data_IF_774044287738
#
_entry.id   IF_774044287738
#
_cell.length_a   1.000
_cell.length_b   1.000
_cell.length_c   1.000
_cell.angle_alpha   90.00
_cell.angle_beta   90.00
_cell.angle_gamma   90.00
#
_symmetry.space_group_name_H-M   'P 1'
#
loop_
_entity.id
_entity.type
_entity.pdbx_description
1 polymer ?
#
# COMPACT_ATOMS: atom_id res chain seq x y z
N UNK A 1 0.62 -43.20 -12.12
CA UNK A 1 0.31 -41.83 -11.23
C UNK A 1 1.16 -41.49 -10.07
N UNK A 2 1.55 -40.03 -9.97
CA UNK A 2 2.02 -39.48 -9.12
C UNK A 2 1.47 -39.81 -7.82
N UNK A 3 2.23 -40.48 -6.56
CA UNK A 3 1.51 -40.60 -5.37
C UNK A 3 1.14 -39.27 -4.62
N UNK A 4 0.60 -39.55 -3.59
CA UNK A 4 -0.04 -38.48 -2.41
C UNK A 4 1.42 -37.76 -1.94
N UNK A 5 1.76 -36.77 -2.16
CA UNK A 5 2.96 -35.39 -1.57
C UNK A 5 2.80 -35.63 -0.48
N UNK A 6 4.13 -35.51 0.09
CA UNK A 6 4.00 -35.19 1.22
C UNK A 6 4.03 -33.71 1.99
N UNK A 7 4.00 -33.72 3.60
CA UNK A 7 3.53 -32.21 3.85
C UNK A 7 4.64 -31.03 3.33
N UNK A 8 4.56 -30.36 3.42
CA UNK A 8 5.29 -29.22 2.57
C UNK A 8 6.19 -29.01 4.10
N UNK A 9 7.05 -28.18 4.29
CA UNK A 9 8.26 -27.68 5.38
C UNK A 9 8.24 -26.61 4.88
N UNK A 10 8.74 -26.08 6.50
CA UNK A 10 9.63 -24.62 7.08
C UNK A 10 8.75 -23.51 6.34
N UNK A 11 7.44 -23.53 6.39
CA UNK A 11 6.39 -22.77 5.84
C UNK A 11 6.92 -21.55 7.07
N UNK A 12 6.94 -19.91 5.97
CA UNK A 12 7.39 -19.00 7.03
C UNK A 12 6.52 -18.03 6.15
N UNK A 13 6.15 -16.90 6.98
CA UNK A 13 5.59 -16.07 6.47
C UNK A 13 6.65 -14.68 7.14
N UNK A 14 6.42 -13.66 5.52
CA UNK A 14 6.95 -12.20 5.54
C UNK A 14 5.71 -11.14 5.71
N UNK A 15 5.76 -10.28 6.40
CA UNK A 15 4.95 -9.21 7.17
C UNK A 15 5.50 -7.95 6.58
N UNK A 16 4.06 -7.49 5.52
CA UNK A 16 4.00 -5.97 4.86
C UNK A 16 2.85 -5.70 5.11
N UNK A 17 2.68 -4.14 5.15
CA UNK A 17 1.23 -2.92 5.42
C UNK A 17 0.47 -3.92 4.29
N UNK A 18 -1.03 -4.37 5.05
CA UNK A 18 -2.02 -5.17 4.04
C UNK A 18 -1.37 -6.37 3.21
N UNK A 19 -0.56 -7.17 3.77
CA UNK A 19 0.16 -8.24 3.06
C UNK A 19 0.74 -8.84 4.22
N UNK A 20 0.91 -10.37 3.61
CA UNK A 20 1.56 -11.63 4.41
C UNK A 20 2.09 -12.46 3.02
N UNK A 21 3.80 -12.52 3.07
CA UNK A 21 3.77 -13.49 1.99
C UNK A 21 4.46 -14.86 2.63
N UNK A 22 4.09 -15.82 1.91
CA UNK A 22 4.13 -17.62 2.73
C UNK A 22 5.38 -17.24 1.57
N UNK A 23 6.33 -18.63 1.87
CA UNK A 23 7.22 -18.87 1.58
C UNK A 23 7.78 -20.76 2.29
N UNK A 24 7.77 -21.20 1.21
CA UNK A 24 8.33 -22.92 2.08
C UNK A 24 9.35 -23.51 0.77
N UNK A 25 9.42 -25.13 1.54
CA UNK A 25 10.69 -25.05 0.42
C UNK A 25 9.80 -26.20 -0.14
N UNK A 26 10.51 -26.34 -1.47
CA UNK A 26 9.77 -26.93 -2.63
C UNK A 26 10.04 -28.30 -2.89
N UNK A 27 8.78 -29.36 -2.78
CA UNK A 27 8.67 -30.59 -2.50
C UNK A 27 9.65 -30.88 -3.86
N UNK A 28 10.15 -30.39 -5.02
CA UNK A 28 10.88 -30.66 -6.28
C UNK A 28 10.10 -31.24 -7.15
N UNK A 29 10.26 -32.39 -8.31
CA UNK A 29 9.51 -32.72 -8.93
C UNK A 29 9.17 -34.43 -9.33
N UNK A 30 9.44 -35.25 -7.75
CA UNK A 30 8.82 -35.98 -8.05
C UNK A 30 7.96 -36.17 -6.08
N UNK A 31 6.69 -36.17 -6.07
CA UNK A 31 6.11 -36.82 -7.42
C UNK A 31 6.03 -34.87 -8.25
N UNK A 32 5.50 -34.88 -9.40
CA UNK A 32 5.34 -33.91 -9.93
C UNK A 32 3.85 -33.44 -9.17
N UNK A 33 4.20 -32.06 -8.50
CA UNK A 33 3.39 -31.32 -8.33
C UNK A 33 2.58 -30.17 -9.15
N UNK A 34 1.38 -30.38 -9.58
CA UNK A 34 0.60 -29.57 -9.91
C UNK A 34 0.61 -28.20 -9.86
N UNK A 35 -0.23 -28.16 -8.22
CA UNK A 35 -0.24 -26.94 -7.46
C UNK A 35 -0.10 -26.63 -5.83
N UNK A 36 -0.30 -25.98 -5.10
CA UNK A 36 -0.57 -25.67 -3.59
C UNK A 36 -1.51 -25.38 -3.54
N UNK A 37 -2.30 -25.71 -2.25
CA UNK A 37 -3.52 -24.42 -1.53
C UNK A 37 -3.00 -24.11 -0.53
N UNK A 38 -3.32 -22.80 -0.55
CA UNK A 38 -2.80 -21.86 0.51
C UNK A 38 -4.08 -21.75 1.25
N UNK A 39 -4.28 -22.05 2.75
CA UNK A 39 -5.21 -22.20 3.73
C UNK A 39 -4.90 -21.29 4.56
N UNK A 40 -5.89 -20.48 4.82
CA UNK A 40 -5.79 -19.30 6.09
C UNK A 40 -7.23 -18.89 6.94
N UNK A 41 -6.35 -18.97 8.51
CA UNK A 41 -7.84 -18.29 8.60
C UNK A 41 -7.49 -17.12 9.93
N UNK A 42 -8.17 -16.01 10.25
CA UNK A 42 -7.54 -14.81 11.07
C UNK A 42 -8.09 -15.30 12.23
N UNK A 43 -6.92 -15.00 12.95
CA UNK A 43 -6.44 -14.93 14.44
C UNK A 43 -5.44 -15.95 14.60
N UNK A 44 -5.04 -16.62 15.63
CA UNK A 44 -4.51 -17.44 16.31
C UNK A 44 -4.71 -18.76 16.64
N UNK A 45 -4.61 -20.05 16.31
CA UNK A 45 -4.83 -21.06 16.37
C UNK A 45 -3.92 -22.09 16.29
N UNK A 46 -3.67 -23.05 16.95
CA UNK A 46 -2.87 -24.17 17.29
C UNK A 46 -2.79 -24.71 16.43
N UNK A 47 -4.08 -25.59 15.44
CA UNK A 47 -3.53 -25.97 14.40
C UNK A 47 -4.30 -25.34 13.12
N UNK A 48 -4.61 -25.75 12.28
CA UNK A 48 -5.19 -25.15 11.04
C UNK A 48 -5.95 -26.74 9.93
N UNK A 49 -7.21 -26.65 9.78
CA UNK A 49 -7.96 -28.00 9.30
C UNK A 49 -8.34 -27.23 7.67
N UNK A 50 -7.88 -27.61 6.42
CA UNK A 50 -7.74 -27.27 5.72
C UNK A 50 -9.15 -28.12 5.00
N UNK A 51 -10.13 -26.59 4.53
CA UNK A 51 -10.97 -26.49 4.16
C UNK A 51 -11.57 -25.53 2.40
N UNK A 52 -12.91 -25.76 2.12
CA UNK A 52 -12.85 -24.89 0.62
C UNK A 52 -13.30 -23.37 1.16
N UNK A 53 -13.89 -23.40 2.45
CA UNK A 53 -14.24 -22.12 3.37
C UNK A 53 -13.22 -21.63 3.46
N UNK A 54 -11.99 -21.83 4.23
CA UNK A 54 -10.36 -21.16 4.60
C UNK A 54 -9.51 -21.19 2.93
N UNK A 55 -10.09 -21.53 2.47
CA UNK A 55 -9.25 -21.68 0.90
C UNK A 55 -9.11 -20.00 0.35
N UNK A 56 -7.57 -19.33 0.46
CA UNK A 56 -7.46 -18.17 0.82
C UNK A 56 -6.78 -18.31 -1.09
N UNK A 57 -6.17 -18.87 -1.74
CA UNK A 57 -5.39 -19.14 -3.34
C UNK A 57 -4.74 -20.36 -3.30
N UNK A 58 -4.54 -20.60 -4.31
CA UNK A 58 -3.57 -21.16 -5.10
C UNK A 58 -1.87 -20.84 -5.75
N UNK A 59 -1.26 -21.62 -5.95
CA UNK A 59 0.20 -21.42 -6.24
C UNK A 59 0.76 -22.05 -6.68
N UNK A 60 1.75 -22.72 -8.05
CA UNK A 60 2.39 -23.30 -8.83
C UNK A 60 3.66 -23.20 -7.94
N UNK A 61 4.01 -22.20 -7.91
CA UNK A 61 5.22 -21.76 -6.97
C UNK A 61 5.39 -22.07 -5.29
N UNK A 62 6.68 -22.37 -5.02
CA UNK A 62 6.65 -22.74 -3.36
C UNK A 62 6.61 -21.17 -2.48
N UNK A 63 5.82 -20.22 -3.20
CA UNK A 63 5.67 -19.29 -2.56
C UNK A 63 4.21 -18.47 -2.74
N UNK A 64 3.63 -18.00 -1.54
CA UNK A 64 1.72 -17.31 -2.16
C UNK A 64 2.31 -16.00 -1.72
N UNK A 65 1.46 -14.76 -2.01
CA UNK A 65 0.89 -13.49 -1.18
C UNK A 65 -0.34 -13.68 -1.34
N UNK A 66 -0.73 -13.53 0.72
CA UNK A 66 -1.60 -13.03 0.65
C UNK A 66 -2.17 -11.18 1.11
N UNK A 67 -3.07 -10.69 0.28
CA UNK A 67 -3.38 -9.34 0.10
C UNK A 67 -4.75 -8.90 0.40
N UNK A 68 -4.75 -7.88 0.85
CA UNK A 68 -6.21 -7.20 1.13
C UNK A 68 -6.22 -7.44 2.71
N UNK A 69 -5.22 -7.43 3.78
CA UNK A 69 -5.01 -7.26 5.04
C UNK A 69 -5.49 -5.78 5.24
N UNK A 70 -5.85 -5.74 6.74
CA UNK A 70 -6.88 -4.48 7.37
C UNK A 70 -4.83 -3.93 7.45
N UNK A 71 -4.62 -2.35 6.95
CA UNK A 71 -3.80 -1.52 7.08
C UNK A 71 -3.20 -1.97 8.73
N UNK A 72 -3.70 -1.51 9.63
CA UNK A 72 -3.89 -1.73 11.56
C UNK A 72 -3.16 -2.73 11.23
N UNK A 73 -2.70 -4.04 10.78
CA UNK A 73 -2.58 -5.27 10.81
C UNK A 73 -3.27 -6.41 11.45
N UNK A 74 -3.62 -7.42 10.69
CA UNK A 74 -4.11 -8.72 10.99
C UNK A 74 -2.87 -9.77 11.03
N UNK A 75 -4.00 -10.78 12.16
CA UNK A 75 -3.14 -11.81 12.44
C UNK A 75 -3.86 -12.91 11.71
N UNK A 76 -3.36 -14.15 11.00
CA UNK A 76 -3.39 -15.08 10.82
C UNK A 76 -3.38 -16.26 10.89
N UNK A 77 -3.75 -17.35 10.99
CA UNK A 77 -2.75 -18.79 10.74
C UNK A 77 -2.90 -19.41 9.39
N UNK A 78 -1.97 -20.26 9.08
CA UNK A 78 -1.76 -20.59 7.54
C UNK A 78 -1.78 -22.47 7.76
N UNK A 79 -2.03 -22.31 6.61
CA UNK A 79 -1.05 -23.88 6.05
C UNK A 79 -1.09 -24.37 4.78
N UNK A 80 -0.20 -24.85 4.34
CA UNK A 80 0.09 -25.42 3.03
C UNK A 80 -0.22 -26.83 2.62
N UNK A 81 -0.99 -27.33 1.01
CA UNK A 81 -1.62 -28.24 1.11
C UNK A 81 -0.77 -28.77 -0.21
N UNK A 82 0.51 -29.76 -0.55
CA UNK A 82 0.46 -29.61 -1.96
C UNK A 82 -0.28 -30.88 -2.45
N UNK A 83 -0.92 -31.05 -3.87
CA UNK A 83 -1.70 -31.33 -4.62
C UNK A 83 -0.84 -31.90 -6.01
N UNK A 84 -0.67 -33.37 -6.30
CA UNK A 84 0.08 -33.43 -7.55
C UNK A 84 -0.94 -33.55 -8.87
N UNK A 85 -0.29 -33.65 -9.71
CA UNK A 85 -0.86 -33.94 -11.43
C UNK A 85 -2.13 -35.04 -11.41
N UNK A 86 -1.73 -36.09 -10.56
CA UNK A 86 -2.73 -36.61 -10.27
C UNK A 86 -4.16 -36.59 -9.58
N UNK A 87 -4.09 -35.53 -9.08
CA UNK A 87 -4.96 -34.78 -7.90
C UNK A 87 -5.18 -35.71 -6.80
N UNK A 88 -3.86 -36.12 -6.22
CA UNK A 88 -3.84 -36.55 -5.29
C UNK A 88 -3.20 -35.46 -4.45
N UNK A 89 -4.19 -35.16 -3.29
CA UNK A 89 -4.06 -34.14 -2.22
C UNK A 89 -3.40 -34.62 -0.98
N UNK A 90 -1.92 -34.27 -0.51
CA UNK A 90 -0.95 -34.22 0.46
C UNK A 90 -1.67 -33.86 1.64
N UNK A 91 -0.73 -34.20 2.83
CA UNK A 91 -1.15 -33.71 4.17
C UNK A 91 -0.68 -32.25 4.35
N UNK A 92 -1.41 -31.30 5.24
CA UNK A 92 -1.15 -30.06 5.27
C UNK A 92 0.49 -29.82 5.91
N UNK A 93 0.75 -28.71 6.08
CA UNK A 93 1.64 -28.29 6.47
C UNK A 93 1.91 -27.72 7.97
N UNK A 94 2.73 -28.51 9.05
CA UNK A 94 2.40 -27.63 10.24
C UNK A 94 1.96 -26.35 9.96
N UNK A 95 0.87 -25.86 11.50
CA UNK A 95 0.43 -24.34 11.16
C UNK A 95 1.41 -23.53 11.66
N UNK A 96 1.26 -22.16 10.52
CA UNK A 96 2.21 -20.81 10.96
C UNK A 96 1.07 -19.73 10.85
N UNK A 97 1.64 -19.05 11.87
CA UNK A 97 1.02 -17.73 12.79
C UNK A 97 2.05 -16.70 11.26
N UNK A 98 1.11 -15.96 10.98
CA UNK A 98 2.05 -14.48 9.90
C UNK A 98 0.69 -13.45 10.90
N UNK A 99 1.50 -12.27 10.76
CA UNK A 99 1.02 -10.96 11.32
C UNK A 99 1.08 -10.41 10.12
N UNK A 100 0.46 -9.14 9.25
CA UNK A 100 0.90 -8.24 8.40
C UNK A 100 1.57 -6.94 9.61
N UNK A 101 2.44 -6.32 8.67
CA UNK A 101 2.99 -5.33 9.50
C UNK A 101 1.92 -4.27 9.79
N UNK A 102 1.40 -3.22 11.33
CA UNK A 102 0.36 -2.12 11.02
C UNK A 102 1.57 -1.17 10.81
N UNK A 103 0.62 -0.17 10.06
CA UNK A 103 0.77 1.08 9.51
C UNK A 103 1.13 1.99 10.49
N UNK A 104 1.95 2.94 10.12
CA UNK A 104 2.60 3.98 11.36
C UNK A 104 1.21 4.64 11.52
N UNK A 105 0.18 5.08 10.64
CA UNK A 105 -1.02 5.60 10.90
C UNK A 105 -1.69 5.21 12.15
N UNK A 106 -1.56 3.77 12.85
CA UNK A 106 -1.68 2.90 13.95
C UNK A 106 -1.19 2.76 14.84
N UNK A 107 0.08 2.62 14.82
CA UNK A 107 1.15 2.75 15.96
C UNK A 107 1.71 4.14 15.73
N UNK A 108 1.93 5.29 15.45
CA UNK A 108 2.27 6.50 15.44
C UNK A 108 1.62 7.80 15.82
N UNK A 109 1.67 8.77 16.45
CA UNK A 109 1.39 10.13 17.11
C UNK A 109 1.67 10.61 15.79
N UNK A 110 -0.24 11.38 15.16
CA UNK A 110 0.07 12.49 13.72
C UNK A 110 0.51 13.73 14.55
N UNK A 111 1.55 14.08 13.76
CA UNK A 111 2.12 15.42 13.94
C UNK A 111 1.24 16.50 12.72
N UNK A 112 0.63 15.76 11.70
CA UNK A 112 0.16 16.65 10.74
C UNK A 112 -0.60 15.51 9.64
N UNK A 113 -1.61 15.83 9.25
CA UNK A 113 -2.42 15.00 7.70
C UNK A 113 -3.34 16.01 7.37
N UNK A 114 -3.38 15.45 5.95
CA UNK A 114 -4.17 15.81 4.75
C UNK A 114 -4.71 14.78 4.66
N UNK A 115 -6.02 15.08 4.47
CA UNK A 115 -7.09 13.37 4.42
C UNK A 115 -7.41 12.73 5.61
N UNK A 116 -8.22 11.97 5.28
CA UNK A 116 -8.54 10.59 6.25
C UNK A 116 -7.87 9.27 6.10
N UNK A 117 -6.91 8.35 6.68
CA UNK A 117 -6.68 7.19 6.11
C UNK A 117 -7.69 6.30 6.51
N UNK A 118 -8.61 6.67 5.62
CA UNK A 118 -10.04 5.42 5.32
C UNK A 118 -10.01 4.98 4.03
N UNK A 119 -9.50 4.64 3.08
CA UNK A 119 -9.23 3.92 1.94
C UNK A 119 -9.79 4.81 0.62
N UNK A 120 -10.33 6.01 1.07
CA UNK A 120 -11.30 7.17 0.30
C UNK A 120 -10.43 8.24 -0.37
N UNK A 121 -10.99 9.06 -1.19
CA UNK A 121 -10.26 10.38 -1.68
C UNK A 121 -11.61 11.33 -1.99
N UNK A 122 -12.88 11.05 -1.21
CA UNK A 122 -13.93 11.99 -1.54
C UNK A 122 -13.94 13.25 -0.75
N UNK A 123 -12.91 13.28 0.42
CA UNK A 123 -13.00 15.12 0.90
C UNK A 123 -12.16 15.21 0.32
N UNK A 124 -11.53 15.13 -0.80
CA UNK A 124 -10.25 15.85 -1.36
C UNK A 124 -10.91 16.60 -2.32
N UNK A 125 -10.06 17.73 -3.06
CA UNK A 125 -10.77 18.83 -4.28
C UNK A 125 -10.58 18.25 -5.60
N UNK A 126 -11.63 18.11 -5.92
CA UNK A 126 -12.16 17.83 -7.49
C UNK A 126 -12.46 16.45 -7.19
N UNK A 127 -12.46 15.69 -6.21
CA UNK A 127 -12.95 14.53 -6.09
C UNK A 127 -14.63 14.30 -6.65
N UNK A 128 -14.81 12.98 -7.23
CA UNK A 128 -14.44 12.01 -7.66
C UNK A 128 -13.67 11.93 -9.06
N UNK A 129 -14.10 13.04 -9.77
CA UNK A 129 -14.46 13.04 -11.32
C UNK A 129 -14.38 14.55 -12.13
N UNK A 130 -13.73 14.95 -11.37
CA UNK A 130 -13.45 16.39 -12.13
C UNK A 130 -11.82 16.95 -12.37
N UNK A 131 -11.31 15.77 -12.34
CA UNK A 131 -10.13 16.32 -12.70
C UNK A 131 -9.32 17.06 -13.61
N UNK A 132 -10.13 17.05 -14.61
CA UNK A 132 -9.93 18.13 -15.60
C UNK A 132 -9.85 19.58 -15.11
N UNK A 133 -10.31 19.94 -13.94
CA UNK A 133 -9.92 21.53 -13.22
C UNK A 133 -8.47 21.45 -12.79
N UNK A 134 -7.90 20.16 -12.26
CA UNK A 134 -6.69 20.79 -11.71
C UNK A 134 -5.52 21.20 -12.52
N UNK A 135 -5.74 21.16 -13.91
CA UNK A 135 -4.86 21.69 -14.72
C UNK A 135 -5.00 23.31 -14.69
N UNK A 136 -6.17 23.48 -14.22
CA UNK A 136 -7.11 25.08 -14.46
C UNK A 136 -6.70 25.84 -13.28
N UNK A 137 -6.79 24.82 -12.36
CA UNK A 137 -6.45 25.62 -10.90
C UNK A 137 -4.76 25.97 -10.53
N UNK A 138 -4.27 24.80 -11.08
CA UNK A 138 -2.41 24.85 -11.02
C UNK A 138 -2.05 24.82 -12.17
N UNK A 139 -2.34 26.25 -13.09
CA UNK A 139 -1.50 25.92 -14.39
C UNK A 139 0.10 26.18 -14.63
N UNK A 140 1.16 26.14 -13.48
CA UNK A 140 1.89 25.88 -13.26
C UNK A 140 2.72 24.76 -12.80
N UNK A 141 1.83 23.95 -12.58
CA UNK A 141 1.70 22.21 -11.94
C UNK A 141 2.37 22.18 -10.68
N UNK A 142 2.33 23.30 -9.27
CA UNK A 142 2.58 23.17 -8.24
C UNK A 142 0.94 23.45 -7.91
N UNK A 143 1.12 22.23 -6.54
CA UNK A 143 -0.09 22.16 -5.23
C UNK A 143 0.73 22.45 -4.56
N UNK A 144 -0.07 23.70 -3.67
CA UNK A 144 0.66 24.21 -2.46
C UNK A 144 -0.52 23.94 -1.17
N UNK A 145 -0.20 23.50 -0.16
CA UNK A 145 -0.91 23.50 1.26
C UNK A 145 -0.48 23.50 2.37
N UNK A 146 -1.09 24.08 3.06
CA UNK A 146 -0.45 24.93 4.53
C UNK A 146 -1.21 24.41 5.53
N UNK A 147 -0.42 23.32 5.79
CA UNK A 147 -1.06 22.51 7.44
C UNK A 147 -1.73 23.97 8.12
N UNK A 148 -3.21 23.10 9.06
CA UNK A 148 -3.65 24.59 9.73
C UNK A 148 -4.43 25.95 8.93
N UNK A 149 -4.24 26.03 7.79
CA UNK A 149 -5.00 26.40 7.12
C UNK A 149 -5.95 26.48 6.25
N UNK A 150 -5.41 25.42 5.39
CA UNK A 150 -6.01 24.68 4.27
C UNK A 150 -6.69 23.15 4.14
N UNK A 151 -7.88 23.35 3.66
CA UNK A 151 -8.34 21.74 4.04
C UNK A 151 -8.48 20.62 2.95
N UNK A 152 -8.15 19.91 2.82
CA UNK A 152 -8.34 18.59 2.22
C UNK A 152 -8.96 18.87 0.70
N UNK A 153 -10.33 19.43 0.49
CA UNK A 153 -11.69 19.41 0.05
C UNK A 153 -11.49 21.13 -0.59
N UNK A 154 -11.04 21.36 -0.18
CA UNK A 154 -10.47 23.21 -0.77
C UNK A 154 -8.90 23.43 -1.32
N UNK A 155 -7.74 22.59 -0.72
CA UNK A 155 -6.46 23.20 -0.95
C UNK A 155 -5.42 21.52 -1.75
N UNK A 156 -6.27 20.17 -1.78
CA UNK A 156 -5.58 19.64 -2.38
C UNK A 156 -6.32 18.66 -3.08
N UNK A 157 -5.58 18.60 -4.69
CA UNK A 157 -6.26 17.73 -5.32
C UNK A 157 -6.52 16.71 -5.18
N UNK A 158 -7.83 15.76 -5.47
CA UNK A 158 -7.87 14.09 -5.66
C UNK A 158 -6.79 13.32 -6.04
N UNK A 159 -5.91 13.78 -7.68
CA UNK A 159 -5.27 13.44 -7.91
C UNK A 159 -4.02 14.45 -7.99
N UNK A 160 -2.51 13.96 -7.92
CA UNK A 160 -1.67 14.45 -8.70
C UNK A 160 -1.18 13.77 -9.95
N UNK A 161 -1.13 14.78 -10.83
CA UNK A 161 -0.79 14.18 -12.40
C UNK A 161 0.67 14.47 -12.88
N UNK A 162 0.95 13.15 -13.92
CA UNK A 162 2.37 13.19 -14.06
C UNK A 162 1.97 13.48 -15.11
N UNK A 163 3.38 13.17 -16.05
CA UNK A 163 3.88 13.20 -17.12
C UNK A 163 3.18 12.31 -18.17
N UNK A 164 3.06 11.35 -17.95
CA UNK A 164 1.86 10.87 -18.79
C UNK A 164 0.64 10.93 -19.18
N UNK A 165 -0.07 12.07 -18.35
CA UNK A 165 -1.66 12.79 -18.63
C UNK A 165 -1.53 13.79 -19.28
N UNK A 166 -1.83 13.40 -20.40
CA UNK A 166 -2.09 14.19 -21.96
C UNK A 166 -3.22 15.53 -21.18
N UNK A 167 -4.33 15.16 -20.49
CA UNK A 167 -5.14 15.81 -19.75
C UNK A 167 -4.21 17.30 -19.07
N UNK A 168 -3.69 16.58 -18.60
CA UNK A 168 -2.96 17.64 -17.35
C UNK A 168 -1.56 18.45 -18.32
N UNK A 169 -1.27 18.36 -19.15
CA UNK A 169 -0.15 18.88 -20.09
C UNK A 169 0.58 17.96 -20.03
N UNK A 170 0.94 16.90 -19.83
CA UNK A 170 2.13 15.85 -19.96
C UNK A 170 3.09 16.65 -19.27
N UNK A 171 3.18 17.03 -18.01
CA UNK A 171 4.43 17.35 -17.32
C UNK A 171 4.07 16.52 -15.82
N UNK A 172 5.36 16.72 -15.12
CA UNK A 172 5.63 16.46 -13.26
C UNK A 172 4.33 17.70 -12.95
N UNK A 173 3.81 16.92 -11.79
CA UNK A 173 3.36 17.88 -11.14
C UNK A 173 4.10 17.69 -9.61
N UNK A 174 3.79 18.87 -8.84
CA UNK A 174 4.82 19.11 -7.41
C UNK A 174 3.77 19.33 -6.69
N UNK A 175 3.32 18.44 -5.46
CA UNK A 175 2.52 18.58 -4.77
C UNK A 175 3.36 19.08 -2.84
N UNK A 176 3.61 20.36 -2.49
CA UNK A 176 4.12 21.46 -1.36
C UNK A 176 3.27 20.87 -0.18
N UNK A 177 3.62 20.49 0.18
CA UNK A 177 3.43 20.42 1.96
C UNK A 177 3.54 21.26 3.30
N UNK A 178 3.34 22.14 3.41
CA UNK A 178 3.55 23.04 4.40
C UNK A 178 3.32 22.68 5.95
N UNK A 179 4.21 22.72 7.08
CA UNK A 179 4.32 22.34 8.28
C UNK A 179 4.87 23.54 8.98
N UNK A 180 4.40 23.41 10.34
CA UNK A 180 5.28 24.06 11.06
C UNK A 180 5.56 23.17 12.45
N UNK A 181 6.47 23.06 12.70
CA UNK A 181 6.80 21.65 14.01
C UNK A 181 7.23 22.97 15.37
N UNK A 182 6.74 22.69 16.91
CA UNK A 182 6.99 23.37 17.57
C UNK A 182 8.43 23.91 17.98
N UNK A 183 8.86 22.31 17.95
CA UNK A 183 10.58 22.04 18.05
C UNK A 183 11.16 21.05 17.21
N UNK A 184 12.30 20.82 16.94
CA UNK A 184 13.26 20.00 16.02
C UNK A 184 13.16 18.44 16.77
N UNK A 185 12.13 17.41 15.88
CA UNK A 185 12.28 16.14 16.70
C UNK A 185 13.49 15.88 17.01
N UNK A 186 13.38 14.70 18.00
CA UNK A 186 14.38 13.97 19.07
C UNK A 186 14.49 12.71 18.39
N UNK A 187 14.01 12.76 17.62
CA UNK A 187 13.69 10.84 16.86
C UNK A 187 12.95 10.80 15.20
N UNK A 188 13.77 9.78 14.93
CA UNK A 188 13.25 9.90 13.38
C UNK A 188 11.16 9.91 14.00
N UNK A 189 10.50 10.69 12.01
CA UNK A 189 9.52 10.45 12.22
C UNK A 189 9.34 9.24 10.93
N UNK A 190 7.80 8.89 10.59
CA UNK A 190 7.09 8.26 9.52
C UNK A 190 6.33 9.10 8.48
N UNK A 191 6.63 9.47 7.32
CA UNK A 191 5.86 9.96 5.97
C UNK A 191 4.71 8.60 5.45
N UNK A 192 3.92 8.88 6.10
CA UNK A 192 2.38 7.44 5.34
C UNK A 192 2.29 8.31 3.84
N UNK A 193 1.78 7.66 2.73
CA UNK A 193 1.45 8.07 1.66
C UNK A 193 0.54 6.92 1.50
N UNK A 194 -0.51 7.39 1.40
CA UNK A 194 -1.57 6.44 1.30
C UNK A 194 -2.39 6.67 0.13
N UNK A 195 -2.62 5.41 -1.02
CA UNK A 195 -3.43 5.82 -1.97
C UNK A 195 -4.90 4.97 -2.28
N UNK A 196 -5.65 5.63 -3.30
CA UNK A 196 -6.65 4.85 -3.17
C UNK A 196 -6.51 4.33 -5.14
N UNK A 197 -5.82 4.55 -5.46
CA UNK A 197 -5.79 4.03 -7.14
C UNK A 197 -4.06 4.22 -7.55
N UNK A 198 -3.97 4.04 -8.60
CA UNK A 198 -3.24 4.96 -9.79
C UNK A 198 -3.18 4.26 -11.24
N UNK A 199 -2.55 4.68 -12.17
CA UNK A 199 -3.07 4.10 -13.27
C UNK A 199 -1.95 3.11 -14.12
N UNK A 200 -2.30 2.60 -14.92
CA UNK A 200 -1.81 1.62 -15.75
C UNK A 200 -0.14 1.92 -15.86
N UNK A 201 0.13 3.00 -15.75
CA UNK A 201 1.23 3.88 -16.23
C UNK A 201 2.23 3.38 -15.26
N UNK A 202 2.00 3.25 -13.93
CA UNK A 202 2.69 3.38 -12.58
C UNK A 202 3.80 4.23 -12.35
N UNK A 203 4.51 4.91 -12.12
CA UNK A 203 5.28 5.99 -12.09
C UNK A 203 6.52 5.93 -10.97
N UNK A 204 6.91 6.86 -10.91
CA UNK A 204 8.28 7.33 -9.92
C UNK A 204 7.56 8.83 -8.74
N UNK A 205 7.13 8.52 -7.90
CA UNK A 205 7.04 9.67 -7.12
C UNK A 205 7.85 10.77 -5.85
N UNK A 206 9.14 11.27 -6.40
CA UNK A 206 10.00 11.65 -5.71
C UNK A 206 9.81 12.50 -4.24
N UNK A 207 10.07 12.08 -3.58
CA UNK A 207 10.06 12.66 -1.86
C UNK A 207 11.51 13.55 -1.81
N UNK A 208 10.96 14.50 -0.67
CA UNK A 208 12.02 15.56 -0.53
C UNK A 208 11.15 16.17 0.84
N UNK A 209 12.21 16.52 1.53
CA UNK A 209 11.98 17.23 3.06
C UNK A 209 12.81 18.13 3.05
N UNK A 210 12.32 19.81 3.06
CA UNK A 210 13.32 20.48 3.31
C UNK A 210 14.27 21.10 2.25
N UNK A 211 13.91 20.56 0.94
CA UNK A 211 14.64 20.53 -0.18
C UNK A 211 15.69 18.99 -0.13
N UNK A 212 16.11 18.53 0.44
CA UNK A 212 16.67 17.38 0.54
C UNK A 212 15.78 16.41 0.16
N UNK A 213 16.20 15.27 -1.07
CA UNK A 213 15.90 14.09 -0.88
C UNK A 213 16.04 13.05 -0.65
N UNK A 214 14.73 12.34 0.01
CA UNK A 214 14.53 11.52 0.86
C UNK A 214 14.55 10.00 0.08
N UNK A 215 13.60 10.09 -1.32
CA UNK A 215 13.30 8.36 -1.33
C UNK A 215 12.36 8.81 -2.84
N UNK A 216 12.39 7.89 -3.81
CA UNK A 216 12.12 8.03 -4.99
C UNK A 216 11.26 6.68 -4.41
N UNK A 217 9.37 6.94 -4.87
CA UNK A 217 8.68 6.17 -4.11
C UNK A 217 7.97 4.95 -5.88
N UNK A 218 8.71 3.86 -5.82
CA UNK A 218 8.16 3.08 -7.33
C UNK A 218 6.74 2.91 -7.18
N UNK A 219 5.70 3.34 -8.21
CA UNK A 219 4.27 3.02 -8.10
C UNK A 219 3.92 2.05 -8.73
N UNK A 220 3.05 1.04 -7.89
CA UNK A 220 2.37 0.07 -8.42
C UNK A 220 1.67 0.42 -9.32
N UNK A 221 1.43 -0.48 -10.65
CA UNK A 221 0.18 -0.48 -11.60
C UNK A 221 -1.22 -0.61 -10.99
N UNK A 222 -2.15 0.66 -11.15
CA UNK A 222 -3.36 0.43 -10.21
C UNK A 222 -4.56 0.36 -11.57
N UNK A 223 -5.59 0.39 -11.03
CA UNK A 223 -6.65 0.02 -12.06
C UNK A 223 -7.20 0.92 -12.69
N UNK A 224 -6.48 2.66 -12.58
CA UNK A 224 -6.80 4.06 -13.45
C UNK A 224 -8.12 4.17 -13.23
N UNK A 225 -8.79 3.34 -12.39
CA UNK A 225 -10.51 3.83 -11.83
C UNK A 225 -10.50 4.89 -11.01
N UNK A 226 -9.15 5.09 -10.24
CA UNK A 226 -10.09 6.32 -8.82
C UNK A 226 -9.82 7.57 -9.51
N UNK A 227 -9.69 7.99 -10.93
CA UNK A 227 -10.11 8.95 -11.56
C UNK A 227 -12.06 9.27 -11.93
N UNK A 228 -12.29 8.05 -11.45
CA UNK A 228 -14.14 8.36 -11.48
C UNK A 228 -15.09 8.09 -10.25
N UNK A 229 -13.93 7.10 -9.44
CA UNK A 229 -14.55 6.31 -8.35
C UNK A 229 -12.91 6.91 -7.19
N UNK A 230 -14.24 6.82 -5.37
CA UNK A 230 -13.67 7.41 -4.73
C UNK A 230 -13.38 6.94 -3.66
N UNK A 231 -13.95 5.71 -3.67
CA UNK A 231 -14.12 4.83 -2.44
C UNK A 231 -13.27 3.44 -2.95
N UNK A 232 -12.57 2.72 -2.20
CA UNK A 232 -11.79 1.44 -2.49
C UNK A 232 -12.75 1.08 -1.39
N UNK A 233 -12.73 0.65 -0.26
CA UNK A 233 -13.96 -0.03 1.15
C UNK A 233 -14.89 -0.59 0.39
N UNK A 234 -15.77 -0.04 -1.08
CA UNK A 234 -17.30 -0.85 -1.29
C UNK A 234 -16.73 -2.17 -1.93
N UNK A 235 -17.82 -2.92 -1.05
CA UNK A 235 -17.72 -4.50 -1.67
C UNK A 235 -17.75 -4.76 -3.34
N UNK A 236 -16.71 -5.48 -3.64
CA UNK A 236 -16.42 -5.51 -5.36
C UNK A 236 -15.56 -4.22 -5.94
N UNK A 237 -15.27 -3.26 -5.40
CA UNK A 237 -14.26 -2.35 -5.60
C UNK A 237 -13.09 -2.93 -6.69
N UNK A 238 -12.82 -2.32 -7.48
CA UNK A 238 -11.92 -2.48 -8.63
C UNK A 238 -10.74 -1.74 -7.71
N UNK A 239 -10.62 -0.69 -7.25
CA UNK A 239 -9.55 0.09 -6.96
C UNK A 239 -8.46 -0.87 -6.13
N UNK A 240 -7.26 -0.35 -6.65
CA UNK A 240 -5.94 -0.80 -6.21
C UNK A 240 -5.20 -0.14 -5.09
N UNK A 241 -5.26 -0.17 -3.90
CA UNK A 241 -5.11 0.42 -3.17
C UNK A 241 -3.22 0.37 -3.21
N UNK A 242 -2.56 1.54 -2.33
CA UNK A 242 -1.09 1.63 -2.24
C UNK A 242 -0.47 2.18 -1.53
N UNK A 243 -0.08 1.64 -0.43
CA UNK A 243 0.83 2.07 1.15
C UNK A 243 2.52 2.79 0.51
N UNK A 244 2.34 3.20 1.36
CA UNK A 244 4.16 3.60 1.19
C UNK A 244 4.69 4.60 2.62
N UNK A 245 5.42 3.98 3.30
CA UNK A 245 5.53 4.75 4.76
C UNK A 245 7.30 4.91 4.61
N UNK A 246 8.00 5.89 4.78
CA UNK A 246 8.90 6.08 4.64
C UNK A 246 9.36 7.31 6.14
N UNK A 247 10.80 6.18 6.48
CA UNK A 247 11.22 6.93 7.21
C UNK A 247 11.95 8.55 7.18
N UNK A 248 11.44 9.42 8.00
CA UNK A 248 11.96 10.98 8.05
C UNK A 248 12.86 10.80 8.89
N UNK A 249 14.34 10.84 8.94
CA UNK A 249 15.20 10.92 9.86
C UNK A 249 15.08 12.44 10.83
N UNK A 250 15.02 12.14 11.87
CA UNK A 250 15.14 13.40 12.76
C UNK A 250 15.91 14.73 12.25
N UNK A 251 16.84 14.32 11.85
CA UNK A 251 18.00 15.34 11.47
C UNK A 251 17.45 16.12 10.06
N UNK A 252 16.19 15.69 9.20
CA UNK A 252 15.26 16.47 8.09
C UNK A 252 14.42 17.20 8.40
N UNK A 253 14.15 17.39 10.04
CA UNK A 253 13.04 18.21 10.51
C UNK A 253 13.70 19.08 11.30
N UNK A 254 13.04 20.45 11.04
CA UNK A 254 13.51 21.43 11.89
C UNK A 254 12.10 21.96 12.81
N UNK A 255 12.62 22.77 13.88
CA UNK A 255 11.36 23.75 14.52
C UNK A 255 11.66 25.14 13.39
N UNK A 256 9.94 25.17 13.43
CA UNK A 256 9.30 26.09 12.68
C UNK A 256 8.57 25.56 11.48
N UNK A 257 8.86 26.26 10.31
CA UNK A 257 8.35 25.42 9.14
C UNK A 257 9.57 24.72 8.32
N UNK A 258 8.77 23.60 7.76
CA UNK A 258 9.70 22.48 7.15
C UNK A 258 8.49 22.34 5.86
N UNK A 259 9.08 22.03 4.70
CA UNK A 259 8.18 21.39 3.76
C UNK A 259 8.33 19.87 2.98
N UNK A 260 7.22 19.28 3.00
CA UNK A 260 7.78 18.24 2.24
C UNK A 260 6.76 18.17 0.45
N UNK A 261 8.15 17.94 -0.15
CA UNK A 261 7.57 17.89 -1.68
C UNK A 261 7.54 16.77 -2.23
N UNK A 262 6.18 16.48 -3.13
CA UNK A 262 6.10 14.98 -3.54
C UNK A 262 6.19 15.58 -5.29
N UNK A 263 7.34 14.99 -5.88
CA UNK A 263 6.99 15.62 -7.37
C UNK A 263 7.14 14.17 -8.12
N UNK A 264 5.74 14.00 -9.00
CA UNK A 264 5.29 12.66 -9.55
C UNK A 264 6.36 12.96 -11.19
N UNK A 265 7.60 12.33 -10.75
CA UNK A 265 8.47 12.91 -11.82
C UNK A 265 8.37 11.59 -13.30
N UNK A 266 7.93 10.26 -13.24
CA UNK A 266 7.24 9.73 -14.41
C UNK A 266 5.78 9.52 -14.05
N UNK A 267 5.42 8.65 -15.42
CA UNK A 267 4.39 7.98 -15.22
C UNK A 267 2.70 8.58 -15.48
N UNK A 268 1.83 8.27 -14.62
CA UNK A 268 0.30 8.88 -15.00
C UNK A 268 0.15 8.92 -13.36
N UNK A 269 -1.02 9.55 -13.14
CA UNK A 269 -1.81 10.31 -12.04
C UNK A 269 -1.91 9.10 -11.00
N UNK A 270 -1.65 9.76 -9.31
CA UNK A 270 -1.91 9.21 -8.32
C UNK A 270 -3.23 9.74 -7.84
N UNK A 271 -3.93 8.90 -7.48
CA UNK A 271 -5.29 8.75 -6.29
C UNK A 271 -4.58 8.82 -4.76
N UNK A 272 -5.24 10.25 -4.02
CA UNK A 272 -4.61 10.20 -2.96
C UNK A 272 -5.77 9.45 -2.18
N UNK A 273 -5.27 8.88 -0.88
CA UNK A 273 -6.37 8.12 0.36
C UNK A 273 -6.33 9.13 1.44
N UNK A 274 -4.43 9.84 1.98
CA UNK A 274 -4.28 10.64 2.84
C UNK A 274 -2.46 10.58 2.58
N UNK A 275 -2.00 11.58 3.06
CA UNK A 275 -0.81 12.16 3.71
C UNK A 275 -0.56 12.23 5.26
N UNK A 276 -0.24 11.83 5.62
CA UNK A 276 0.65 12.35 6.69
C UNK A 276 1.80 11.86 7.70
N UNK A 277 2.24 12.60 8.54
CA UNK A 277 3.53 12.71 9.13
C UNK A 277 3.13 12.56 10.84
N UNK A 278 4.02 11.32 11.31
CA UNK A 278 3.70 10.70 12.63
C UNK A 278 4.78 10.50 12.99
N UNK A 279 4.65 10.94 14.38
CA UNK A 279 5.73 10.67 15.44
C UNK A 279 5.87 9.23 15.59
N UNK A 280 7.36 9.03 15.77
CA UNK A 280 7.35 7.58 16.09
C UNK A 280 6.99 7.16 17.85
N UNK A 281 6.42 5.87 17.93
CA UNK A 281 6.26 6.22 19.91
C UNK A 281 7.80 5.45 20.28
#
# INVERSE_FOLDING_TARGET
MSPRPPAVTGLRTEAAITRTTLSWRSLGFDPLIDHYRVHGEPGEHAGLDPRPDNLVGKTVYPRFLHQGLDPLGETWTYAVVAVSDAGEVGRPSAATRGRSAPSVVGTGIPVATIGSFDGRTLEHRFAPADYARIPTAHPDAVVEYVQGRDTPGQGWPYLLPGPGDAWAGRRAYTARWHLELPAAPAADHDLALWLVDTTRLGGTLEVSVNGTPLQAVRLAVGATRGSREGDATLPGSTLVRAYHELAVPAGRLRAGRNTVELVLADGGWVAWDAVGLFARR
#
